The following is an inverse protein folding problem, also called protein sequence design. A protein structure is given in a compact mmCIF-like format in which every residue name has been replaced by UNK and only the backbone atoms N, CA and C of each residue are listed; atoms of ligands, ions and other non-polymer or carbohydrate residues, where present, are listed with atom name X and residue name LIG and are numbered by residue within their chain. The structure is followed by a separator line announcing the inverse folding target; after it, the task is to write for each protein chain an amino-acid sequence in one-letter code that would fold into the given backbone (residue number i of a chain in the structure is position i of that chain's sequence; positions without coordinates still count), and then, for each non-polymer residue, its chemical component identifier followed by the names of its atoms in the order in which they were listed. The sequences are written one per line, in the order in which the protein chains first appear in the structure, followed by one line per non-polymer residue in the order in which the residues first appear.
data_IF_615040310890
#
_entry.id   IF_615040310890
#
_cell.length_a   1.000
_cell.length_b   1.000
_cell.length_c   1.000
_cell.angle_alpha   90.00
_cell.angle_beta   90.00
_cell.angle_gamma   90.00
#
_symmetry.space_group_name_H-M   'P 1'
#
loop_
_entity.id
_entity.type
_entity.pdbx_description
1 polymer ?
#
# COMPACT_ATOMS: atom_id res chain seq x y z
N UNK A 1 -9.77 3.85 32.69
CA UNK A 1 -9.25 4.63 30.90
C UNK A 1 -8.92 3.70 30.37
N UNK A 2 -7.60 2.85 29.99
CA UNK A 2 -6.90 2.53 28.64
C UNK A 2 -7.59 1.23 28.20
N UNK A 3 -8.57 0.87 28.53
CA UNK A 3 -8.89 -0.57 28.06
C UNK A 3 -10.28 0.09 27.38
N UNK A 4 -10.72 1.47 27.90
CA UNK A 4 -11.93 2.06 27.00
C UNK A 4 -11.12 2.84 25.40
N UNK A 5 -10.28 3.16 25.74
CA UNK A 5 -9.29 3.52 24.70
C UNK A 5 -8.89 2.45 23.73
N UNK A 6 -8.57 1.26 24.04
CA UNK A 6 -8.31 0.12 23.56
C UNK A 6 -9.51 -0.46 22.53
N UNK A 7 -10.42 -0.41 22.98
CA UNK A 7 -11.67 -0.89 22.43
C UNK A 7 -12.00 0.14 21.49
N UNK A 8 -12.12 1.19 21.79
CA UNK A 8 -12.55 2.72 20.57
C UNK A 8 -11.30 2.54 19.27
N UNK A 9 -10.12 1.93 19.49
CA UNK A 9 -9.53 2.25 18.72
C UNK A 9 -9.61 0.45 18.14
N UNK A 10 -9.94 -0.48 18.11
CA UNK A 10 -10.91 -1.16 17.39
C UNK A 10 -12.22 -1.21 16.64
N UNK A 11 -12.66 -0.09 17.13
CA UNK A 11 -14.06 0.10 16.48
C UNK A 11 -13.50 1.02 15.55
N UNK A 12 -12.54 2.01 15.62
CA UNK A 12 -12.00 3.15 14.80
C UNK A 12 -11.66 1.99 13.71
N UNK A 13 -10.87 0.72 13.72
CA UNK A 13 -10.15 -0.01 12.58
C UNK A 13 -11.26 -0.66 11.57
N UNK A 14 -12.15 -0.78 12.60
CA UNK A 14 -13.47 -1.65 12.02
C UNK A 14 -14.56 -0.69 11.08
N UNK A 15 -14.33 0.36 11.55
CA UNK A 15 -14.84 1.37 10.43
C UNK A 15 -13.73 1.83 9.21
N UNK A 16 -12.77 2.34 9.60
CA UNK A 16 -11.93 2.59 8.45
C UNK A 16 -12.01 1.37 7.31
N UNK A 17 -12.12 -0.05 7.82
CA UNK A 17 -11.74 -1.36 6.82
C UNK A 17 -13.25 -1.00 6.01
N UNK A 18 -14.34 -1.10 6.95
CA UNK A 18 -15.70 -0.77 5.90
C UNK A 18 -15.98 0.27 4.79
N UNK A 19 -15.52 1.94 5.34
CA UNK A 19 -15.55 2.89 4.80
C UNK A 19 -14.40 3.33 3.56
N UNK A 20 -13.22 3.09 4.38
CA UNK A 20 -12.42 3.71 3.12
C UNK A 20 -12.07 2.88 2.20
N UNK A 21 -12.38 1.66 2.31
CA UNK A 21 -12.21 0.53 0.93
C UNK A 21 -13.76 0.13 0.33
N UNK A 22 -14.41 0.86 0.84
CA UNK A 22 -15.80 0.31 -0.02
C UNK A 22 -16.53 -1.22 0.49
N UNK A 23 -15.57 -1.83 1.71
CA UNK A 23 -16.30 -2.65 1.31
C UNK A 23 -17.21 -3.37 2.07
N UNK A 24 -18.38 -2.72 2.24
CA UNK A 24 -19.75 -2.89 2.19
C UNK A 24 -20.44 -3.30 1.40
N UNK A 25 -19.93 -2.45 0.02
CA UNK A 25 -20.38 -2.79 -1.26
C UNK A 25 -19.90 -3.85 -2.28
N UNK A 26 -18.96 -4.28 -1.88
CA UNK A 26 -18.27 -5.49 -2.66
C UNK A 26 -18.99 -6.63 -2.74
N UNK A 27 -19.44 -6.47 -4.04
CA UNK A 27 -20.37 -7.64 -5.08
C UNK A 27 -19.19 -8.78 -5.30
N UNK A 28 -19.46 -10.11 -4.87
CA UNK A 28 -18.88 -11.34 -5.07
C UNK A 28 -19.29 -12.62 -4.92
N UNK A 29 -19.31 -13.62 -5.44
CA UNK A 29 -20.48 -14.50 -5.78
C UNK A 29 -20.03 -15.38 -5.29
N UNK A 30 -18.65 -15.84 -4.67
CA UNK A 30 -18.12 -16.57 -3.63
C UNK A 30 -17.94 -16.66 -2.53
N UNK A 31 -18.05 -17.51 -1.63
CA UNK A 31 -17.59 -17.50 0.30
C UNK A 31 -15.81 -17.44 0.35
N UNK A 32 -15.23 -18.28 -0.94
CA UNK A 32 -14.21 -18.40 -1.18
C UNK A 32 -13.18 -17.13 -1.88
N UNK A 33 -14.20 -15.90 -2.88
CA UNK A 33 -13.59 -15.15 -2.93
C UNK A 33 -14.08 -13.54 -1.96
N UNK A 34 -15.01 -14.06 -1.25
CA UNK A 34 -15.17 -12.89 -0.01
C UNK A 34 -14.17 -13.29 0.99
N UNK A 35 -13.44 -14.38 1.38
CA UNK A 35 -12.49 -14.62 1.97
C UNK A 35 -10.66 -14.01 2.00
N UNK A 36 -10.95 -14.26 0.71
CA UNK A 36 -9.70 -13.90 -0.12
C UNK A 36 -9.79 -12.11 -0.41
N UNK A 37 -10.71 -11.79 -0.48
CA UNK A 37 -10.69 -9.95 -0.18
C UNK A 37 -10.80 -9.32 0.86
N UNK A 38 -11.22 -10.23 2.08
CA UNK A 38 -11.05 -9.74 3.44
C UNK A 38 -9.14 -9.82 4.10
N UNK A 39 -9.13 -11.00 3.17
CA UNK A 39 -7.25 -11.42 3.72
C UNK A 39 -6.43 -10.49 3.26
N UNK A 40 -6.67 -10.02 1.99
CA UNK A 40 -6.22 -8.72 1.05
C UNK A 40 -6.07 -7.39 1.74
N UNK A 41 -7.31 -6.84 2.35
CA UNK A 41 -7.43 -5.72 2.83
C UNK A 41 -6.67 -5.75 4.24
N UNK A 42 -7.18 -6.80 4.27
CA UNK A 42 -6.21 -6.83 6.36
C UNK A 42 -4.93 -6.75 6.05
N UNK A 43 -4.58 -7.67 5.02
CA UNK A 43 -2.79 -7.30 4.69
C UNK A 43 -2.54 -5.91 4.75
N UNK A 44 -3.22 -4.93 3.77
CA UNK A 44 -2.87 -3.93 3.26
C UNK A 44 -3.18 -2.82 4.19
N UNK A 45 -4.08 -3.25 4.96
CA UNK A 45 -4.63 -2.13 6.52
C UNK A 45 -2.99 -2.35 7.65
N UNK A 46 -2.56 -3.48 7.39
CA UNK A 46 -1.14 -4.24 7.98
C UNK A 46 -0.17 -3.11 7.76
N UNK A 47 0.13 -3.02 6.37
CA UNK A 47 1.38 -2.31 5.98
C UNK A 47 0.78 -0.47 6.08
N UNK A 48 -0.16 -0.29 5.94
CA UNK A 48 -0.94 0.87 6.21
C UNK A 48 -0.04 1.34 8.09
N UNK A 49 -0.88 0.24 8.57
CA UNK A 49 -0.34 0.00 10.12
C UNK A 49 1.58 0.42 10.67
N UNK A 50 2.31 -0.67 9.73
CA UNK A 50 3.74 -0.47 9.82
C UNK A 50 4.11 1.01 9.32
N UNK A 51 3.55 1.32 8.02
CA UNK A 51 4.13 2.91 7.74
C UNK A 51 3.31 3.77 9.03
N UNK A 52 2.56 3.97 9.27
CA UNK A 52 2.19 4.49 10.60
C UNK A 52 2.86 4.24 11.40
N UNK A 53 3.41 3.29 12.18
CA UNK A 53 4.49 3.08 13.26
C UNK A 53 6.07 4.14 13.38
N UNK A 54 6.03 4.31 11.69
CA UNK A 54 7.09 4.16 11.22
C UNK A 54 7.37 5.87 11.23
N UNK A 55 6.05 7.25 11.44
CA UNK A 55 5.92 8.34 11.21
C UNK A 55 6.81 8.78 12.18
N UNK A 56 7.57 9.20 12.76
CA UNK A 56 8.89 9.95 13.45
C UNK A 56 10.04 9.78 12.20
N UNK A 57 10.52 8.86 11.85
CA UNK A 57 11.94 8.92 10.89
C UNK A 57 11.83 8.87 10.08
N UNK A 58 10.84 8.26 8.81
CA UNK A 58 10.95 8.43 7.28
C UNK A 58 10.18 9.63 7.13
N UNK A 59 11.27 10.16 5.71
CA UNK A 59 10.68 11.15 5.26
C UNK A 59 9.61 11.17 4.06
N UNK A 60 9.66 9.73 3.58
CA UNK A 60 8.19 9.05 2.82
C UNK A 60 7.21 9.30 3.28
N UNK A 61 6.97 8.72 5.02
CA UNK A 61 5.54 8.78 5.37
C UNK A 61 4.92 10.12 5.76
N UNK A 62 5.80 11.51 5.77
CA UNK A 62 5.90 12.61 5.91
C UNK A 62 5.28 13.42 4.62
N UNK A 63 6.11 12.82 3.30
CA UNK A 63 5.81 13.19 1.92
C UNK A 63 4.06 12.76 2.07
N UNK A 64 4.16 11.20 2.19
CA UNK A 64 2.57 11.03 1.65
C UNK A 64 1.37 11.65 2.80
N UNK A 65 1.76 11.75 3.99
CA UNK A 65 0.66 13.13 5.07
C UNK A 65 0.74 13.91 4.40
N UNK A 66 1.55 15.17 3.50
CA UNK A 66 1.87 16.40 3.04
C UNK A 66 1.02 16.23 1.80
N UNK A 67 0.90 14.98 1.05
CA UNK A 67 0.37 14.92 -0.24
C UNK A 67 -1.00 14.35 0.35
N UNK A 68 -1.61 13.82 1.46
CA UNK A 68 -3.23 13.48 1.30
C UNK A 68 -4.02 14.50 1.58
N UNK A 69 -3.82 16.09 1.64
CA UNK A 69 -4.25 17.28 1.91
C UNK A 69 -5.29 17.16 2.75
N UNK A 70 -5.40 17.47 4.02
CA UNK A 70 -6.62 17.31 4.56
C UNK A 70 -7.18 18.27 5.04
N UNK A 71 -8.64 18.80 5.25
CA UNK A 71 -8.91 19.98 5.72
C UNK A 71 -8.66 20.29 7.10
N UNK A 72 -8.70 19.24 7.87
CA UNK A 72 -8.34 19.49 9.37
C UNK A 72 -6.87 18.33 9.99
N UNK A 73 -6.77 19.08 10.95
CA UNK A 73 -5.44 18.43 11.56
C UNK A 73 -6.11 16.93 12.08
N UNK A 74 -4.39 16.61 11.60
CA UNK A 74 -4.55 14.32 11.50
C UNK A 74 -4.78 14.24 12.75
N UNK A 75 -5.97 13.40 13.03
CA UNK A 75 -5.87 12.59 14.31
C UNK A 75 -4.87 11.80 14.71
N UNK A 76 -5.17 11.37 15.89
CA UNK A 76 -4.29 10.09 16.62
C UNK A 76 -4.31 8.79 15.41
N UNK A 77 -5.77 8.28 14.88
CA UNK A 77 -5.65 7.76 13.88
C UNK A 77 -5.49 7.79 12.52
N UNK A 78 -3.98 7.96 12.08
CA UNK A 78 -4.07 8.89 10.91
C UNK A 78 -3.39 7.48 9.54
N UNK A 79 -4.44 6.64 9.61
CA UNK A 79 -5.03 5.62 8.67
C UNK A 79 -5.60 6.18 7.62
N UNK A 80 -6.01 6.87 7.68
CA UNK A 80 -7.02 7.21 6.39
C UNK A 80 -6.35 8.25 5.92
N UNK A 81 -5.48 9.48 6.58
CA UNK A 81 -4.63 10.27 5.64
C UNK A 81 -3.57 9.75 5.10
N UNK A 82 -2.58 8.15 5.49
CA UNK A 82 -1.71 7.20 4.85
C UNK A 82 -2.39 6.85 3.93
N UNK A 83 -3.43 6.18 3.70
CA UNK A 83 -3.85 5.37 2.41
C UNK A 83 -4.68 6.68 1.38
N UNK A 84 -5.04 7.93 1.76
CA UNK A 84 -5.57 9.09 0.87
C UNK A 84 -4.19 9.46 -0.15
N UNK A 85 -3.46 8.89 0.80
CA UNK A 85 -2.25 10.01 0.47
C UNK A 85 -1.08 8.89 -0.54
N UNK A 86 -1.46 7.44 0.00
CA UNK A 86 -0.49 6.11 -1.30
C UNK A 86 -1.90 6.56 -2.44
N UNK A 87 -2.98 6.16 -2.39
CA UNK A 87 -4.28 6.28 -3.30
C UNK A 87 -3.83 7.41 -4.22
N UNK A 88 -3.54 8.54 -3.60
CA UNK A 88 -3.19 9.73 -4.89
C UNK A 88 -1.86 9.88 -5.57
N UNK A 89 -1.02 8.89 -4.89
CA UNK A 89 0.22 8.78 -5.23
C UNK A 89 0.48 7.64 -6.58
N UNK A 90 -0.22 7.05 -6.01
CA UNK A 90 -0.56 5.59 -7.20
C UNK A 90 -1.78 6.07 -8.36
N UNK A 91 -2.87 7.07 -8.13
CA UNK A 91 -3.64 7.67 -8.79
C UNK A 91 -2.47 8.24 -10.28
N UNK A 92 -1.11 9.06 -9.51
CA UNK A 92 -0.48 9.94 -10.88
C UNK A 92 -0.11 9.00 -11.34
N UNK A 93 0.41 7.93 -11.25
CA UNK A 93 1.35 6.61 -11.86
C UNK A 93 0.83 6.58 -13.25
N UNK A 94 1.33 6.53 -14.34
CA UNK A 94 1.38 7.04 -15.51
C UNK A 94 2.12 5.80 -16.16
N UNK A 95 2.13 4.50 -15.17
CA UNK A 95 3.11 3.11 -15.89
C UNK A 95 2.81 2.17 -14.85
N UNK A 96 2.42 1.07 -15.07
CA UNK A 96 2.05 -0.05 -14.51
C UNK A 96 3.30 -0.88 -13.98
N UNK A 97 2.69 -1.62 -12.70
CA UNK A 97 3.61 -2.17 -11.86
C UNK A 97 4.87 -2.43 -12.10
N UNK A 98 5.17 -2.86 -13.40
CA UNK A 98 5.63 -3.81 -14.37
C UNK A 98 7.32 -2.90 -14.64
N UNK A 99 7.06 -1.66 -14.32
CA UNK A 99 8.32 -0.52 -14.29
C UNK A 99 8.91 -0.39 -13.24
N UNK A 100 8.22 -0.69 -12.08
CA UNK A 100 8.65 -0.10 -10.83
C UNK A 100 9.45 -1.70 -10.32
N UNK A 101 9.19 -3.03 -10.73
CA UNK A 101 9.98 -4.23 -10.53
C UNK A 101 11.32 -4.06 -11.11
N UNK A 102 12.12 -3.73 -10.74
CA UNK A 102 13.38 -3.43 -11.78
C UNK A 102 13.70 -5.04 -12.03
N UNK A 103 13.81 -5.17 -13.35
CA UNK A 103 14.32 -6.67 -13.76
C UNK A 103 15.70 -7.23 -12.75
N UNK A 104 15.45 -7.85 -11.90
CA UNK A 104 16.72 -8.22 -10.89
C UNK A 104 17.94 -9.11 -11.61
N UNK A 105 17.40 -9.99 -12.83
CA UNK A 105 18.34 -10.33 -13.62
C UNK A 105 18.42 -9.35 -14.85
N UNK A 106 19.57 -8.83 -15.21
CA UNK A 106 20.57 -8.41 -16.30
C UNK A 106 20.62 -9.84 -16.69
N UNK A 107 19.98 -10.09 -18.07
CA UNK A 107 20.47 -11.41 -19.04
C UNK A 107 21.85 -11.44 -19.11
N UNK A 108 22.67 -11.68 -18.47
CA UNK A 108 24.16 -11.31 -18.94
C UNK A 108 24.33 -12.06 -20.38
N UNK A 109 24.41 -11.49 -21.54
CA UNK A 109 24.82 -11.99 -22.74
C UNK A 109 25.49 -12.93 -22.70
N UNK A 110 25.36 -14.22 -23.28
CA UNK A 110 26.64 -15.12 -23.50
C UNK A 110 27.44 -14.97 -23.85
N UNK A 111 28.47 -14.76 -23.14
CA UNK A 111 29.94 -14.67 -23.38
C UNK A 111 30.66 -15.36 -24.27
N UNK A 112 29.68 -15.76 -25.51
CA UNK A 112 30.07 -16.89 -26.27
C UNK A 112 30.41 -15.89 -27.37
N UNK A 113 31.63 -15.84 -27.96
CA UNK A 113 31.78 -15.06 -29.47
C UNK A 113 31.27 -15.80 -30.80
N UNK A 114 30.76 -15.25 -31.18
CA UNK A 114 30.11 -15.64 -32.20
C UNK A 114 31.13 -15.65 -33.06
N UNK A 115 31.23 -16.58 -34.11
CA UNK A 115 32.08 -16.93 -34.44
C UNK A 115 32.72 -15.80 -35.68
N UNK A 116 31.80 -14.82 -36.55
CA UNK A 116 32.09 -13.92 -36.94
C UNK A 116 32.97 -13.28 -36.16
N UNK A 117 33.18 -12.84 -34.99
CA UNK A 117 34.11 -11.97 -33.83
C UNK A 117 35.39 -12.80 -33.52
N UNK A 118 36.01 -13.44 -34.31
CA UNK A 118 36.77 -14.94 -34.48
C UNK A 118 37.29 -14.83 -35.57
N UNK A 119 37.07 -14.24 -36.89
CA UNK A 119 37.91 -14.10 -37.97
C UNK A 119 37.87 -13.04 -38.72
N UNK A 120 39.07 -12.12 -37.54
CA UNK A 120 39.58 -10.87 -38.56
C UNK A 120 41.16 -11.02 -37.08
#
# INVERSE_FOLDING_TARGET
MKVYLKRWRIEEYFRFKKQQFDFETIRVRSLNSIRTMNLLLSITIGFITMLSQGKKESVLVLLILKISKRIYDIPEFNYYALADGIYTILQKTKTGIKKFIKPRFKKKGSQQLTIADACI
#
